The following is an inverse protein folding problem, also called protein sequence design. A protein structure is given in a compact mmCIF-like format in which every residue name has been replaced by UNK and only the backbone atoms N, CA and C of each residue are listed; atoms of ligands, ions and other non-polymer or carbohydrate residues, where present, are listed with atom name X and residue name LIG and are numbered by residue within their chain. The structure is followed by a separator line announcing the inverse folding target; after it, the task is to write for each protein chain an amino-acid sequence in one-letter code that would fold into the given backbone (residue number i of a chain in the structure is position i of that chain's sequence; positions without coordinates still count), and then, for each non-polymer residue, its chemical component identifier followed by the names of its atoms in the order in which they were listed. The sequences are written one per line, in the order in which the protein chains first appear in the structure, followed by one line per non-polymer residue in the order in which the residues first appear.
data_IF_651320347410
#
_entry.id   IF_651320347410
#
_cell.length_a   1.000
_cell.length_b   1.000
_cell.length_c   1.000
_cell.angle_alpha   90.00
_cell.angle_beta   90.00
_cell.angle_gamma   90.00
#
_symmetry.space_group_name_H-M   'P 1'
#
loop_
_entity.id
_entity.type
_entity.pdbx_description
1 polymer ?
#
# COMPACT_ATOMS: atom_id res chain seq x y z
N UNK A 1 2.02 -17.15 -2.03
CA UNK A 1 0.96 -16.18 -2.65
C UNK A 1 2.16 -15.39 -3.29
N UNK A 2 2.85 -15.48 -3.85
CA UNK A 2 4.33 -14.78 -3.80
C UNK A 2 4.85 -13.51 -5.07
N UNK A 3 3.80 -13.47 -5.75
CA UNK A 3 3.63 -12.79 -7.08
C UNK A 3 4.22 -11.64 -6.52
N UNK A 4 3.55 -10.91 -5.63
CA UNK A 4 3.79 -9.29 -5.27
C UNK A 4 5.12 -8.96 -4.59
N UNK A 5 5.43 -9.85 -3.79
CA UNK A 5 7.17 -10.13 -3.26
C UNK A 5 7.89 -10.12 -4.15
N UNK A 6 7.55 -10.76 -5.61
CA UNK A 6 8.73 -10.91 -6.89
C UNK A 6 8.35 -9.11 -7.12
N UNK A 7 7.40 -8.81 -7.38
CA UNK A 7 7.26 -7.22 -8.23
C UNK A 7 7.60 -6.34 -7.17
N UNK A 8 7.84 -6.56 -6.06
CA UNK A 8 7.71 -5.35 -5.01
C UNK A 8 8.63 -4.33 -5.49
N UNK A 9 10.07 -5.04 -5.94
CA UNK A 9 11.09 -3.94 -6.69
C UNK A 9 10.69 -3.62 -7.91
N UNK A 10 9.96 -4.18 -8.46
CA UNK A 10 9.50 -3.05 -9.99
C UNK A 10 8.38 -2.58 -9.91
N UNK A 11 7.62 -2.60 -8.95
CA UNK A 11 6.89 -1.65 -8.56
C UNK A 11 7.09 -0.20 -7.93
N UNK A 12 7.98 -0.41 -7.02
CA UNK A 12 8.56 0.48 -6.31
C UNK A 12 9.24 1.08 -7.12
N UNK A 13 10.02 0.61 -7.86
CA UNK A 13 10.53 1.52 -9.56
C UNK A 13 9.78 2.22 -9.96
N UNK A 14 8.64 1.64 -10.23
CA UNK A 14 7.59 2.21 -11.12
C UNK A 14 6.46 3.43 -10.74
N UNK A 15 6.70 3.06 -9.32
CA UNK A 15 5.88 4.50 -8.51
C UNK A 15 7.17 5.50 -8.28
N UNK A 16 8.22 4.94 -8.06
CA UNK A 16 9.32 6.66 -8.11
C UNK A 16 9.45 6.91 -9.21
N UNK A 17 9.45 6.77 -10.38
CA UNK A 17 9.37 7.28 -11.58
C UNK A 17 7.92 8.20 -11.80
N UNK A 18 7.08 8.00 -11.03
CA UNK A 18 5.78 8.21 -11.95
C UNK A 18 5.67 9.62 -10.81
N UNK A 19 5.85 9.41 -9.32
CA UNK A 19 6.24 10.40 -8.41
C UNK A 19 7.61 11.88 -8.96
N UNK A 20 8.65 11.03 -9.43
CA UNK A 20 9.59 12.19 -10.07
C UNK A 20 8.65 13.10 -11.37
N UNK A 21 7.87 12.32 -12.18
CA UNK A 21 7.39 12.78 -13.23
C UNK A 21 6.12 13.87 -12.89
N UNK A 22 6.08 14.22 -11.27
CA UNK A 22 4.89 15.10 -11.23
C UNK A 22 5.03 15.95 -9.73
N UNK A 23 6.55 15.68 -9.96
CA UNK A 23 7.46 16.29 -8.77
C UNK A 23 6.76 16.08 -7.21
N UNK A 24 6.12 14.51 -7.27
CA UNK A 24 5.52 14.08 -5.87
C UNK A 24 7.01 13.79 -4.89
N UNK A 25 7.28 14.51 -3.76
CA UNK A 25 8.54 13.60 -3.35
C UNK A 25 8.22 12.75 -2.34
N UNK A 26 8.81 11.60 -2.28
CA UNK A 26 8.42 10.81 -1.58
C UNK A 26 9.53 10.70 -0.38
N UNK A 27 8.84 10.58 0.19
CA UNK A 27 9.75 10.90 2.23
C UNK A 27 10.01 9.42 2.28
N UNK A 28 8.87 8.44 3.04
CA UNK A 28 9.12 7.34 2.91
C UNK A 28 8.14 6.21 2.26
N UNK A 29 8.03 5.02 1.95
CA UNK A 29 7.12 4.14 1.31
C UNK A 29 7.93 2.86 1.88
N UNK A 30 7.17 2.04 1.79
CA UNK A 30 6.77 0.53 2.57
C UNK A 30 6.19 -0.49 1.52
N UNK A 31 6.55 -1.31 1.22
CA UNK A 31 5.58 -2.49 -0.12
C UNK A 31 5.08 -3.67 1.18
N UNK A 32 3.63 -3.62 1.38
CA UNK A 32 3.44 -4.58 2.21
C UNK A 32 2.55 -6.28 0.80
N UNK A 33 3.01 -7.36 1.25
CA UNK A 33 2.18 -8.50 0.20
C UNK A 33 1.14 -8.22 -0.42
N UNK A 34 0.17 -7.25 -0.04
CA UNK A 34 -0.95 -6.50 -0.70
C UNK A 34 -1.11 -5.68 -1.22
N UNK A 35 -0.29 -4.30 -0.54
CA UNK A 35 -0.47 -2.85 -0.41
C UNK A 35 0.66 -2.48 -0.39
N UNK A 36 0.34 -1.00 -0.70
CA UNK A 36 1.44 -0.06 -0.86
C UNK A 36 1.26 1.08 0.44
N UNK A 37 2.06 1.40 1.30
CA UNK A 37 2.14 2.63 2.26
C UNK A 37 2.93 3.79 1.48
N UNK A 38 2.96 4.58 1.66
CA UNK A 38 3.41 6.19 1.51
C UNK A 38 3.33 6.91 1.94
N UNK A 39 4.37 7.55 2.19
CA UNK A 39 4.00 9.35 3.01
C UNK A 39 5.38 9.89 1.87
N UNK A 40 4.08 10.67 1.26
CA UNK A 40 4.20 11.78 0.35
C UNK A 40 4.64 12.84 0.47
N UNK A 41 4.66 13.55 -0.27
CA UNK A 41 4.83 15.93 -0.19
C UNK A 41 4.38 15.78 -1.64
N UNK A 42 3.24 15.93 -1.66
CA UNK A 42 2.27 16.34 -3.27
C UNK A 42 2.27 18.50 -3.18
N UNK A 43 2.81 18.60 -4.33
CA UNK A 43 2.76 20.16 -4.82
C UNK A 43 1.38 20.58 -4.63
N UNK A 44 0.98 22.19 -4.21
CA UNK A 44 0.12 22.57 -3.97
C UNK A 44 -0.59 22.54 -5.55
N UNK A 45 -0.44 22.86 -6.76
CA UNK A 45 -1.07 22.80 -7.41
C UNK A 45 -1.60 21.66 -7.80
N UNK A 46 -1.47 20.75 -7.28
CA UNK A 46 -2.02 19.14 -7.66
C UNK A 46 -2.80 18.60 -6.53
N UNK A 47 -4.09 18.44 -6.96
CA UNK A 47 -5.12 17.78 -5.98
C UNK A 47 -4.82 16.21 -5.46
N UNK A 48 -4.99 15.32 -4.49
CA UNK A 48 -4.47 14.25 -3.76
C UNK A 48 -5.03 13.47 -4.74
N UNK A 49 -6.38 14.00 -5.03
CA UNK A 49 -7.11 12.84 -6.02
C UNK A 49 -6.63 13.01 -7.25
N UNK A 50 -6.50 13.18 -7.89
CA UNK A 50 -5.29 13.47 -9.16
C UNK A 50 -3.85 12.77 -8.73
N UNK A 51 -3.25 13.55 -7.95
CA UNK A 51 -2.20 12.32 -7.80
C UNK A 51 -2.36 11.47 -7.19
N UNK A 52 -3.31 10.49 -6.61
CA UNK A 52 -3.47 9.06 -6.42
C UNK A 52 -4.14 8.46 -7.57
N UNK A 53 -5.19 9.47 -8.46
CA UNK A 53 -5.56 8.81 -9.50
C UNK A 53 -4.68 8.64 -10.79
N UNK A 54 -3.74 9.11 -11.05
CA UNK A 54 -2.41 9.13 -11.53
C UNK A 54 -1.73 8.16 -11.37
N UNK A 55 -0.88 7.82 -9.81
CA UNK A 55 -0.40 6.70 -9.58
C UNK A 55 -0.81 5.86 -9.67
N UNK A 56 -2.29 5.51 -9.49
CA UNK A 56 -2.99 3.81 -9.30
C UNK A 56 -3.03 3.67 -10.92
N UNK A 57 -3.34 4.39 -12.11
CA UNK A 57 -3.56 4.27 -13.26
C UNK A 57 -2.78 4.34 -14.24
N UNK A 58 -1.42 4.98 -14.07
CA UNK A 58 -0.76 4.76 -14.43
C UNK A 58 0.49 4.01 -14.74
N UNK A 59 0.61 3.29 -12.97
CA UNK A 59 1.42 2.15 -12.54
C UNK A 59 0.72 0.62 -12.86
N UNK A 60 -0.90 0.91 -12.85
CA UNK A 60 -1.16 -0.31 -13.40
C UNK A 60 -0.83 -0.80 -14.70
N UNK A 61 -1.08 0.50 -15.48
CA UNK A 61 -0.87 -0.01 -16.81
C UNK A 61 0.57 -0.88 -17.27
N UNK A 62 1.85 0.42 -16.55
CA UNK A 62 3.09 -0.24 -16.99
C UNK A 62 3.24 -1.57 -15.68
N UNK A 63 2.91 -2.02 -15.37
CA UNK A 63 2.87 -3.21 -14.49
C UNK A 63 2.25 -4.48 -15.47
N UNK A 64 1.30 -3.98 -16.24
CA UNK A 64 0.26 -5.25 -16.94
C UNK A 64 1.25 -5.32 -18.09
N UNK A 65 1.94 -4.52 -18.73
CA UNK A 65 2.86 -4.29 -19.98
C UNK A 65 3.87 -5.03 -19.48
N UNK A 66 4.78 -4.84 -18.46
CA UNK A 66 6.05 -5.62 -17.97
C UNK A 66 5.86 -6.69 -17.29
N UNK A 67 4.57 -6.94 -17.13
CA UNK A 67 4.28 -8.41 -16.54
C UNK A 67 2.82 -8.89 -17.32
N UNK A 68 3.22 -9.40 -18.53
CA UNK A 68 1.81 -9.81 -19.36
C UNK A 68 1.47 -10.77 -18.51
N UNK A 69 1.66 -11.84 -17.95
CA UNK A 69 1.39 -13.03 -17.38
C UNK A 69 0.37 -12.54 -16.09
N UNK A 70 0.16 -11.47 -16.13
CA UNK A 70 -0.53 -10.70 -14.79
C UNK A 70 -1.88 -10.65 -15.59
N UNK A 71 -1.96 -10.09 -16.66
CA UNK A 71 -3.58 -9.62 -17.11
C UNK A 71 -4.31 -11.17 -17.80
N UNK A 72 -3.79 -11.92 -17.70
CA UNK A 72 -4.59 -13.42 -18.15
C UNK A 72 -5.15 -13.97 -16.37
N UNK A 73 -4.43 -13.64 -15.39
CA UNK A 73 -4.48 -14.12 -13.99
C UNK A 73 -5.61 -12.87 -13.31
N UNK A 74 -5.57 -11.65 -13.86
CA UNK A 74 -6.58 -10.69 -13.31
C UNK A 74 -7.67 -10.04 -14.23
N UNK A 75 -8.19 -11.22 -14.87
CA UNK A 75 -8.60 -10.81 -16.62
C UNK A 75 -9.65 -9.44 -16.81
N UNK A 76 -9.81 -8.73 -15.71
CA UNK A 76 -10.50 -7.43 -15.38
C UNK A 76 -9.39 -6.11 -15.48
N UNK A 77 -7.96 -6.36 -15.75
CA UNK A 77 -6.72 -5.26 -15.62
C UNK A 77 -6.93 -4.58 -14.72
N UNK A 78 -7.22 -4.70 -13.31
CA UNK A 78 -7.49 -4.19 -12.43
C UNK A 78 -6.30 -4.62 -11.23
N UNK A 79 -5.03 -3.65 -10.98
CA UNK A 79 -4.02 -4.17 -10.29
C UNK A 79 -4.19 -3.62 -8.63
N UNK A 80 -4.92 -2.23 -8.83
CA UNK A 80 -4.88 -1.50 -7.58
C UNK A 80 -6.64 -1.73 -7.08
N UNK A 81 -6.86 -2.04 -5.98
CA UNK A 81 -8.70 -1.62 -5.61
C UNK A 81 -8.90 -0.49 -5.81
N UNK A 82 -10.56 -0.29 -6.39
CA UNK A 82 -10.89 1.08 -6.48
C UNK A 82 -10.40 2.23 -5.67
N UNK A 83 -10.83 2.05 -4.40
CA UNK A 83 -10.68 3.05 -3.11
C UNK A 83 -8.98 3.30 -2.66
N UNK A 84 -8.77 4.34 -1.78
CA UNK A 84 -7.40 4.51 -1.42
C UNK A 84 -7.65 5.41 -0.08
N UNK A 85 -6.36 4.84 0.87
CA UNK A 85 -7.04 6.06 2.21
C UNK A 85 -5.78 6.87 2.09
N UNK A 86 -5.79 8.21 2.79
CA UNK A 86 -5.38 9.46 2.74
C UNK A 86 -5.58 9.79 3.89
N UNK A 87 -4.24 10.31 5.05
CA UNK A 87 -4.27 11.05 5.92
C UNK A 87 -3.30 12.55 5.78
N UNK A 88 -3.59 13.50 5.92
CA UNK A 88 -2.58 14.78 6.01
C UNK A 88 -1.83 14.89 7.19
N UNK A 89 -0.90 14.74 6.89
CA UNK A 89 0.19 14.80 8.00
C UNK A 89 0.75 16.07 7.91
N UNK A 90 0.13 16.73 9.47
CA UNK A 90 0.95 17.73 9.48
C UNK A 90 2.41 17.79 10.62
N UNK A 91 2.25 18.54 11.88
CA UNK A 91 3.71 18.24 12.98
C UNK A 91 4.11 17.33 13.24
N UNK A 92 3.58 16.11 13.14
CA UNK A 92 4.00 14.59 13.52
C UNK A 92 4.40 13.93 12.63
N UNK A 93 5.67 14.52 11.46
CA UNK A 93 5.89 13.71 10.14
C UNK A 93 6.98 13.10 10.93
N UNK A 94 7.66 12.66 12.21
CA UNK A 94 8.51 12.20 12.56
C UNK A 94 8.31 10.58 12.90
N UNK A 95 6.84 10.72 13.83
CA UNK A 95 6.24 9.24 14.44
C UNK A 95 5.16 8.68 13.21
N UNK A 96 5.29 9.41 12.04
CA UNK A 96 4.58 8.80 10.95
C UNK A 96 5.73 7.83 9.85
N UNK A 97 6.26 8.86 9.76
CA UNK A 97 7.76 7.99 9.00
C UNK A 97 8.28 6.75 9.85
N UNK A 98 8.66 6.62 11.10
CA UNK A 98 8.78 5.60 11.96
C UNK A 98 7.74 4.66 12.02
N UNK A 99 6.53 4.61 11.94
CA UNK A 99 5.16 3.71 11.98
C UNK A 99 5.35 3.53 10.50
N UNK A 100 5.42 4.19 9.30
CA UNK A 100 5.15 3.44 7.75
C UNK A 100 6.80 2.26 7.67
N UNK A 101 7.63 2.75 8.53
CA UNK A 101 9.43 1.71 8.43
C UNK A 101 9.04 0.43 9.13
N UNK A 102 7.87 0.46 10.43
CA UNK A 102 7.99 -0.27 11.14
C UNK A 102 6.58 -1.40 11.01
N UNK A 103 6.20 -1.04 9.71
CA UNK A 103 4.85 -1.59 9.40
C UNK A 103 4.75 -2.98 9.46
N UNK A 104 5.73 -3.32 8.77
CA UNK A 104 5.71 -5.25 8.11
C UNK A 104 6.05 -5.81 9.76
N UNK A 105 6.98 -5.22 10.74
CA UNK A 105 7.06 -5.64 12.02
C UNK A 105 5.71 -5.75 13.28
N UNK A 106 4.90 -4.01 13.07
CA UNK A 106 3.99 -4.22 13.20
C UNK A 106 2.60 -5.26 13.21
N UNK A 107 2.45 -5.15 12.11
CA UNK A 107 1.84 -6.32 11.04
C UNK A 107 1.81 -7.62 11.69
N UNK A 108 2.80 -7.78 11.55
CA UNK A 108 3.79 -9.65 12.38
C UNK A 108 3.53 -9.43 13.63
N UNK A 109 3.85 -8.81 14.12
CA UNK A 109 2.80 -8.47 15.65
C UNK A 109 1.95 -8.80 16.17
N UNK A 110 0.70 -8.02 15.31
CA UNK A 110 -0.15 -8.21 15.20
C UNK A 110 -0.95 -9.50 15.19
N UNK A 111 -0.51 -10.25 13.86
CA UNK A 111 -1.02 -11.39 13.43
C UNK A 111 -0.91 -12.73 14.27
N UNK A 112 0.26 -12.60 15.35
CA UNK A 112 1.17 -13.17 16.49
C UNK A 112 0.00 -13.15 17.79
N UNK A 113 -0.38 -12.04 17.94
CA UNK A 113 -1.64 -11.79 19.03
C UNK A 113 -2.92 -12.12 18.25
N UNK A 114 -3.28 -11.86 16.80
CA UNK A 114 -4.78 -12.39 16.53
C UNK A 114 -4.80 -14.11 16.38
N UNK A 115 -3.81 -14.61 16.59
CA UNK A 115 -4.00 -15.94 17.16
C UNK A 115 -4.67 -16.66 18.03
N UNK A 116 -4.52 -15.66 19.11
CA UNK A 116 -5.42 -16.01 20.46
C UNK A 116 -6.67 -14.91 20.89
N UNK A 117 -7.51 -14.67 19.36
CA UNK A 117 -8.72 -14.04 19.92
C UNK A 117 -9.96 -14.94 20.82
N UNK A 118 -9.93 -14.34 22.24
CA UNK A 118 -10.93 -14.92 22.85
C UNK A 118 -11.86 -14.67 22.71
N UNK A 119 -12.29 -13.79 22.26
CA UNK A 119 -13.51 -13.07 22.07
C UNK A 119 -13.95 -12.83 20.74
N UNK A 120 -15.06 -12.88 20.34
CA UNK A 120 -15.50 -12.77 18.92
C UNK A 120 -15.90 -11.25 19.09
N UNK A 121 -15.18 -10.35 17.78
CA UNK A 121 -15.21 -8.76 17.67
C UNK A 121 -16.79 -8.62 16.79
N UNK A 122 -17.57 -9.36 16.51
CA UNK A 122 -18.98 -9.26 16.23
C UNK A 122 -20.44 -9.41 16.69
N UNK A 123 -19.77 -10.17 17.71
CA UNK A 123 -20.85 -10.83 18.77
C UNK A 123 -20.63 -11.15 20.24
N UNK A 124 -19.51 -10.45 20.39
CA UNK A 124 -18.70 -10.30 22.09
C UNK A 124 -18.76 -11.90 22.71
N UNK A 125 -19.17 -12.79 22.11
CA UNK A 125 -18.47 -14.24 22.62
C UNK A 125 -17.43 -14.65 22.88
N UNK A 126 -16.71 -15.69 24.33
CA UNK A 126 -16.34 -15.73 24.53
C UNK A 126 -15.84 -17.36 23.74
N UNK A 127 -14.85 -17.58 23.09
CA UNK A 127 -14.73 -18.50 22.50
C UNK A 127 -14.01 -19.75 23.36
N UNK A 128 -14.95 -20.51 23.52
CA UNK A 128 -14.46 -21.31 25.01
C UNK A 128 -13.69 -22.64 23.93
N UNK A 129 -12.99 -22.72 23.27
CA UNK A 129 -12.45 -23.80 22.84
C UNK A 129 -10.92 -22.76 22.02
N UNK A 130 -10.33 -22.79 23.53
CA UNK A 130 -8.56 -22.65 23.80
C UNK A 130 -7.93 -23.21 24.65
#
# INVERSE_FOLDING_TARGET
MDIYGKLKKDIGQILRKLCDQKGIKIVEAEACPDHIHMLVSIPPNQSVAYAMGYLKGKSSLMIFDRHANLKYKYGNRHFWCRGYYVDTVGRNKKAIEEYIKNQLADDCAMEQMTFKEYLDPFTGSKNNKA
#
